data_IF_094539167242
#
_entry.id   IF_094539167242
#
_cell.length_a   1.000
_cell.length_b   1.000
_cell.length_c   1.000
_cell.angle_alpha   90.00
_cell.angle_beta   90.00
_cell.angle_gamma   90.00
#
_symmetry.space_group_name_H-M   'P 1'
#
loop_
_entity.id
_entity.type
_entity.pdbx_description
1 polymer ?
#
# COMPACT_ATOMS: atom_id res chain seq x y z
N UNK A 1 30.04 -16.02 36.59
CA UNK A 1 29.50 -15.54 35.66
C UNK A 1 28.76 -15.70 34.66
N UNK A 2 27.43 -15.20 34.58
CA UNK A 2 25.93 -15.40 34.26
C UNK A 2 25.56 -14.96 33.25
N UNK A 3 26.20 -15.27 31.86
CA UNK A 3 26.25 -14.67 30.53
C UNK A 3 24.55 -14.37 30.54
N UNK A 4 23.83 -13.09 30.58
CA UNK A 4 22.73 -12.86 29.77
C UNK A 4 22.91 -12.68 28.67
N UNK A 5 22.30 -13.70 27.40
CA UNK A 5 22.20 -13.04 26.20
C UNK A 5 20.84 -11.79 25.81
N UNK A 6 21.31 -10.90 25.47
CA UNK A 6 20.76 -9.85 24.73
C UNK A 6 20.37 -10.07 23.39
N UNK A 7 18.61 -10.57 23.39
CA UNK A 7 17.91 -10.57 22.04
C UNK A 7 17.25 -9.48 21.87
N UNK A 8 18.51 -9.15 20.52
CA UNK A 8 17.88 -7.85 19.81
C UNK A 8 16.79 -8.05 19.31
N UNK A 9 15.46 -8.00 19.94
CA UNK A 9 14.22 -7.54 18.80
C UNK A 9 14.17 -6.44 17.47
N UNK A 10 14.64 -7.40 16.49
CA UNK A 10 14.52 -6.38 15.26
C UNK A 10 13.01 -6.41 14.91
N UNK A 11 12.29 -4.88 15.49
CA UNK A 11 10.98 -4.70 15.51
C UNK A 11 11.18 -3.75 14.01
N UNK A 12 10.36 -4.39 12.78
CA UNK A 12 10.41 -3.91 11.51
C UNK A 12 10.12 -2.12 11.71
N UNK A 13 10.88 -1.14 11.50
CA UNK A 13 10.73 0.09 11.67
C UNK A 13 9.81 0.29 10.14
N UNK A 14 8.23 0.67 10.29
CA UNK A 14 7.46 0.83 9.40
C UNK A 14 8.16 2.18 8.65
N UNK A 15 8.76 2.16 7.59
CA UNK A 15 9.49 3.24 6.92
C UNK A 15 7.84 3.63 6.39
N UNK A 16 7.36 4.95 6.63
CA UNK A 16 6.59 5.41 5.69
C UNK A 16 7.08 6.21 4.75
N UNK A 17 6.94 5.75 3.42
CA UNK A 17 7.66 6.29 2.55
C UNK A 17 6.26 7.30 1.63
N UNK A 18 4.99 6.86 1.84
CA UNK A 18 3.54 7.47 0.81
C UNK A 18 2.67 8.35 2.04
N UNK A 19 1.89 8.96 1.52
CA UNK A 19 0.85 9.41 2.54
C UNK A 19 0.19 8.32 2.74
N UNK A 20 -0.45 8.45 4.03
CA UNK A 20 -1.10 7.29 4.47
C UNK A 20 -1.99 8.22 5.39
N UNK A 21 -3.29 7.58 6.09
CA UNK A 21 -4.24 8.45 7.01
C UNK A 21 -3.32 8.50 8.58
N UNK A 22 -3.41 9.39 9.20
CA UNK A 22 -2.85 9.83 10.42
C UNK A 22 -3.29 9.35 11.11
N UNK A 23 -2.52 8.58 12.31
CA UNK A 23 -2.75 8.23 13.45
C UNK A 23 -3.58 6.90 13.33
N UNK A 24 -3.60 6.19 12.25
CA UNK A 24 -4.54 5.20 12.08
C UNK A 24 -3.99 3.67 12.51
N UNK A 25 -2.87 3.76 13.23
CA UNK A 25 -2.68 2.87 13.95
C UNK A 25 -3.27 2.92 15.68
N UNK A 26 -3.98 4.18 16.21
CA UNK A 26 -4.35 4.99 17.43
C UNK A 26 -3.55 4.99 18.23
N UNK A 27 -2.12 5.05 17.73
CA UNK A 27 -1.48 5.07 19.28
C UNK A 27 -1.19 6.36 20.08
N UNK A 28 -2.01 7.51 19.48
CA UNK A 28 -2.14 8.42 20.31
C UNK A 28 -3.33 9.12 20.38
N UNK A 29 -3.76 9.64 21.41
CA UNK A 29 -4.87 10.07 22.23
C UNK A 29 -4.82 11.12 22.73
N UNK A 30 -5.98 11.74 22.69
CA UNK A 30 -6.75 13.24 23.53
C UNK A 30 -7.70 13.01 24.53
N UNK A 31 -7.80 13.78 25.47
CA UNK A 31 -8.94 13.26 26.50
C UNK A 31 -9.02 12.19 27.32
N UNK A 32 -8.18 11.38 27.70
CA UNK A 32 -7.93 10.42 27.37
C UNK A 32 -8.35 10.05 29.37
N UNK A 33 -9.14 8.93 29.77
CA UNK A 33 -10.02 8.86 31.12
C UNK A 33 -11.04 9.94 30.87
N UNK A 34 -11.67 10.77 30.07
CA UNK A 34 -12.67 11.52 29.92
C UNK A 34 -13.50 10.86 29.00
N UNK A 35 -14.47 11.42 29.28
CA UNK A 35 -15.73 11.37 28.21
C UNK A 35 -15.65 12.23 26.85
N UNK A 36 -14.90 12.45 26.42
CA UNK A 36 -13.84 13.36 25.00
C UNK A 36 -12.76 12.39 24.71
N UNK A 37 -11.92 11.60 25.26
CA UNK A 37 -11.34 10.45 24.75
C UNK A 37 -11.46 9.98 22.97
N UNK A 38 -10.55 10.21 22.49
CA UNK A 38 -10.64 10.02 20.99
C UNK A 38 -8.92 9.80 20.61
N UNK A 39 -9.05 9.30 19.67
CA UNK A 39 -7.45 9.12 19.24
C UNK A 39 -7.35 10.67 18.27
N UNK A 40 -5.70 10.99 18.35
CA UNK A 40 -5.40 12.19 17.77
C UNK A 40 -5.94 12.08 16.57
N UNK A 41 -6.28 13.36 16.01
CA UNK A 41 -6.42 13.10 14.16
C UNK A 41 -7.96 12.72 13.65
N UNK A 42 -8.46 12.07 14.97
CA UNK A 42 -10.17 11.63 14.26
C UNK A 42 -11.18 12.27 15.64
N UNK A 43 -12.14 12.34 15.17
CA UNK A 43 -13.50 12.64 15.95
C UNK A 43 -14.65 12.02 15.64
N UNK A 44 -15.00 11.74 17.39
CA UNK A 44 -16.25 10.97 16.90
C UNK A 44 -17.66 11.71 17.67
N UNK A 45 -18.89 11.59 17.68
CA UNK A 45 -19.84 12.34 18.37
C UNK A 45 -20.12 13.08 19.10
N UNK A 46 -18.67 12.79 20.42
CA UNK A 46 -18.17 13.67 21.17
C UNK A 46 -17.63 15.02 21.14
N UNK A 47 -17.05 15.24 20.03
CA UNK A 47 -16.31 16.05 19.18
C UNK A 47 -16.88 16.75 18.33
N UNK A 48 -18.34 16.40 17.98
CA UNK A 48 -19.07 16.76 16.66
C UNK A 48 -18.87 18.58 16.63
N UNK A 49 -19.94 18.68 15.63
CA UNK A 49 -20.34 20.37 15.21
C UNK A 49 -21.38 20.58 15.82
N UNK A 50 -22.22 19.61 16.24
CA UNK A 50 -23.91 19.89 16.97
C UNK A 50 -23.48 21.13 18.12
N UNK A 51 -22.75 21.91 18.58
CA UNK A 51 -22.52 22.71 19.66
C UNK A 51 -22.53 22.18 20.79
N UNK A 52 -22.62 22.86 21.71
CA UNK A 52 -22.43 22.43 23.33
C UNK A 52 -23.54 21.64 23.86
N UNK A 53 -24.52 21.88 23.61
CA UNK A 53 -25.64 20.96 23.88
C UNK A 53 -26.17 19.96 23.27
N UNK A 54 -25.70 19.70 22.09
CA UNK A 54 -25.86 17.75 21.72
C UNK A 54 -24.54 17.72 22.17
N UNK A 55 -23.16 17.66 22.18
CA UNK A 55 -21.85 17.62 22.60
C UNK A 55 -21.95 16.82 24.05
N UNK A 56 -22.71 17.83 24.65
CA UNK A 56 -22.60 17.27 26.43
C UNK A 56 -23.89 16.21 26.65
N UNK A 57 -24.72 16.08 26.20
CA UNK A 57 -25.99 14.59 25.45
C UNK A 57 -25.15 13.69 25.03
N UNK A 58 -24.62 13.58 24.23
CA UNK A 58 -23.41 12.60 23.60
C UNK A 58 -23.01 11.66 24.15
N UNK A 59 -22.85 10.36 24.06
CA UNK A 59 -22.60 9.29 25.24
C UNK A 59 -20.81 9.30 24.32
N UNK A 60 -20.06 8.92 25.31
CA UNK A 60 -18.49 8.34 24.92
C UNK A 60 -19.04 6.94 24.13
N UNK A 61 -18.37 6.76 22.54
CA UNK A 61 -18.56 5.48 21.70
C UNK A 61 -17.67 5.06 21.52
N UNK A 62 -16.30 5.76 21.83
CA UNK A 62 -14.67 5.46 21.71
C UNK A 62 -13.75 5.32 22.49
N UNK A 63 -12.83 4.07 23.10
CA UNK A 63 -12.12 3.98 23.76
C UNK A 63 -11.04 3.60 23.59
N UNK A 64 -9.69 3.96 23.77
CA UNK A 64 -8.23 3.51 23.44
C UNK A 64 -8.17 2.42 24.81
N UNK A 65 -7.57 0.77 23.92
CA UNK A 65 -7.47 -0.43 24.15
C UNK A 65 -6.13 -0.56 24.11
N UNK A 66 -5.89 -1.37 25.40
CA UNK A 66 -4.25 -1.91 24.81
C UNK A 66 -4.46 -3.24 24.67
N UNK A 67 -5.08 -3.87 23.83
CA UNK A 67 -5.22 -5.32 23.33
C UNK A 67 -5.06 -4.59 21.57
N UNK A 68 -3.96 -4.80 21.12
CA UNK A 68 -3.25 -3.92 19.73
C UNK A 68 -2.30 -4.80 19.03
N UNK A 69 -2.95 -4.92 17.55
CA UNK A 69 -2.85 -6.10 16.25
C UNK A 69 -0.96 -5.19 16.76
N UNK A 70 -0.54 -4.46 16.50
CA UNK A 70 1.11 -3.87 16.68
C UNK A 70 1.11 -2.52 17.65
N UNK A 71 2.09 -2.10 17.69
CA UNK A 71 2.33 -0.83 18.84
C UNK A 71 1.55 -1.19 20.13
N UNK A 72 1.39 -0.16 20.99
CA UNK A 72 0.74 0.17 21.98
C UNK A 72 -0.96 -0.33 22.32
N UNK A 73 -1.54 0.32 21.41
CA UNK A 73 -3.03 0.70 21.35
C UNK A 73 -3.78 0.21 19.95
N UNK A 74 -5.46 0.19 20.30
CA UNK A 74 -5.91 0.19 19.23
C UNK A 74 -7.03 0.87 19.51
N UNK A 75 -8.36 1.52 18.59
CA UNK A 75 -9.47 1.92 19.25
C UNK A 75 -10.80 0.86 19.58
N UNK A 76 -10.93 0.76 20.23
CA UNK A 76 -12.36 0.32 20.38
C UNK A 76 -13.74 1.17 20.34
N UNK A 77 -14.48 0.75 19.17
CA UNK A 77 -15.58 1.30 19.22
C UNK A 77 -16.98 0.54 20.04
N UNK A 78 -17.73 1.16 20.57
CA UNK A 78 -19.18 0.84 20.90
C UNK A 78 -20.79 1.70 20.85
N UNK A 79 -21.58 0.75 20.24
CA UNK A 79 -22.86 0.97 20.08
C UNK A 79 -23.05 1.48 21.91
N UNK A 80 -23.57 2.24 22.26
CA UNK A 80 -24.00 2.80 23.65
C UNK A 80 -25.54 2.88 23.82
N UNK A 81 -25.90 3.33 25.15
CA UNK A 81 -27.42 3.80 25.26
C UNK A 81 -27.07 5.22 25.14
N UNK A 82 -27.79 6.19 24.46
CA UNK A 82 -27.73 7.70 24.64
C UNK A 82 -29.78 7.90 24.77
N UNK A 83 -29.94 9.04 25.35
CA UNK A 83 -30.95 9.69 25.33
C UNK A 83 -32.01 9.58 24.33
N UNK A 84 -31.54 9.67 23.61
CA UNK A 84 -32.05 9.68 22.04
C UNK A 84 -32.47 8.03 21.31
N UNK A 85 -31.99 7.35 22.01
CA UNK A 85 -32.04 5.32 21.68
C UNK A 85 -30.54 5.74 21.42
N UNK A 86 -29.92 4.29 20.84
CA UNK A 86 -28.56 3.63 20.47
C UNK A 86 -27.64 4.85 19.96
N UNK A 87 -26.84 5.23 20.39
CA UNK A 87 -25.30 5.97 19.78
C UNK A 87 -24.81 4.84 19.11
N UNK A 88 -24.36 4.59 17.88
CA UNK A 88 -23.08 4.25 17.07
C UNK A 88 -21.90 4.17 17.73
N UNK A 89 -21.09 3.03 17.97
CA UNK A 89 -19.63 3.33 18.33
C UNK A 89 -19.31 4.28 16.64
N UNK A 90 -18.62 5.33 16.75
CA UNK A 90 -17.89 6.08 14.70
C UNK A 90 -16.92 6.80 15.39
N UNK A 91 -15.63 6.65 14.65
CA UNK A 91 -14.98 7.49 14.65
C UNK A 91 -14.14 8.28 13.54
N UNK A 92 -13.89 9.06 12.86
CA UNK A 92 -13.44 9.68 11.46
C UNK A 92 -12.54 10.89 11.33
N UNK A 93 -11.66 10.95 10.49
CA UNK A 93 -10.63 11.42 10.52
C UNK A 93 -11.46 12.83 9.81
N UNK A 94 -12.58 12.97 9.76
CA UNK A 94 -13.45 14.32 9.16
C UNK A 94 -14.14 14.89 10.80
N UNK A 95 -15.08 15.34 10.49
CA UNK A 95 -15.85 15.68 12.05
C UNK A 95 -17.20 15.40 11.58
N UNK A 96 -18.17 14.80 12.82
CA UNK A 96 -19.26 14.37 12.78
C UNK A 96 -20.26 15.63 12.96
N UNK A 97 -21.22 15.45 12.02
CA UNK A 97 -22.04 16.36 12.06
C UNK A 97 -23.34 15.66 13.06
N UNK A 98 -23.74 15.86 14.06
CA UNK A 98 -24.79 15.09 14.96
C UNK A 98 -25.72 15.73 15.18
N UNK A 99 -26.56 15.54 15.27
CA UNK A 99 -28.14 15.46 15.37
C UNK A 99 -29.18 14.82 16.29
N UNK A 100 -30.29 15.38 16.72
CA UNK A 100 -31.34 14.38 17.63
C UNK A 100 -31.48 13.47 16.61
N UNK A 101 -31.96 14.13 15.73
CA UNK A 101 -32.52 13.23 14.79
C UNK A 101 -31.46 12.83 13.71
N UNK A 102 -30.94 11.57 14.53
CA UNK A 102 -30.18 10.59 13.84
C UNK A 102 -29.80 10.19 12.39
N UNK A 103 -30.69 10.69 11.31
CA UNK A 103 -31.27 10.16 9.92
C UNK A 103 -30.44 11.34 9.01
N UNK A 104 -30.35 12.60 9.70
CA UNK A 104 -29.60 13.99 9.59
C UNK A 104 -28.50 13.68 9.64
N UNK A 105 -27.51 12.95 10.62
CA UNK A 105 -26.09 12.92 10.77
C UNK A 105 -25.21 12.68 9.49
N UNK A 106 -24.30 12.78 9.62
CA UNK A 106 -23.49 12.45 8.72
C UNK A 106 -22.05 12.88 8.97
N UNK A 107 -21.01 12.43 8.35
CA UNK A 107 -19.48 12.97 8.70
C UNK A 107 -18.37 13.85 7.51
N UNK A 108 -17.99 14.65 7.23
CA UNK A 108 -17.90 15.21 6.54
C UNK A 108 -16.48 15.98 6.66
N UNK A 109 -15.57 16.27 5.81
CA UNK A 109 -14.45 16.55 6.13
C UNK A 109 -14.35 18.21 6.25
N UNK A 110 -13.67 18.75 7.00
CA UNK A 110 -13.71 20.25 7.42
C UNK A 110 -12.51 20.69 6.79
N UNK A 111 -12.82 21.24 5.46
CA UNK A 111 -11.43 22.10 4.82
C UNK A 111 -10.99 23.33 5.78
N UNK A 112 -11.46 24.15 6.48
CA UNK A 112 -11.45 25.00 7.21
C UNK A 112 -10.17 24.58 8.45
N UNK A 113 -10.55 23.21 8.97
CA UNK A 113 -9.93 23.21 10.21
C UNK A 113 -9.10 21.55 9.76
N UNK A 114 -7.45 21.64 10.07
CA UNK A 114 -6.83 20.83 9.89
C UNK A 114 -6.76 19.71 10.65
N UNK A 115 -7.36 19.82 11.79
CA UNK A 115 -7.81 18.60 13.21
C UNK A 115 -8.98 17.81 11.95
N UNK A 116 -9.40 18.21 11.27
CA UNK A 116 -10.62 17.05 10.79
C UNK A 116 -10.87 17.48 9.32
N UNK A 117 -9.12 16.98 8.62
CA UNK A 117 -9.00 17.02 7.39
C UNK A 117 -7.66 16.36 6.94
N UNK A 118 -7.79 15.41 6.18
CA UNK A 118 -6.80 15.16 5.55
C UNK A 118 -6.09 15.32 4.12
N UNK A 119 -5.24 15.99 3.93
CA UNK A 119 -4.75 15.79 2.89
C UNK A 119 -4.58 14.89 2.02
N UNK A 120 -5.13 14.59 1.20
CA UNK A 120 -4.47 13.58 0.24
C UNK A 120 -4.44 14.11 -1.67
N UNK A 121 -3.67 13.50 -1.94
CA UNK A 121 -3.39 13.83 -3.35
C UNK A 121 -2.98 12.34 -4.69
N UNK A 122 -2.40 11.37 -3.46
CA UNK A 122 -3.08 10.07 -4.31
C UNK A 122 -3.52 9.65 -4.45
N UNK A 123 -3.66 8.10 -5.23
CA UNK A 123 -4.58 7.44 -5.66
C UNK A 123 -4.15 5.88 -5.05
N UNK A 124 -4.45 5.47 -3.68
CA UNK A 124 -3.93 3.94 -3.65
C UNK A 124 -5.05 2.72 -4.57
N UNK A 125 -4.03 2.05 -4.30
CA UNK A 125 -5.27 0.92 -4.73
C UNK A 125 -6.01 0.07 -3.76
N UNK A 126 -5.70 -0.01 -2.42
CA UNK A 126 -6.37 -1.03 -1.59
C UNK A 126 -6.24 -0.19 -0.38
N UNK A 127 -7.41 -0.57 0.51
CA UNK A 127 -7.47 -0.21 1.66
C UNK A 127 -7.29 -1.64 2.51
N UNK A 128 -6.60 -1.73 3.59
CA UNK A 128 -6.20 -2.66 4.07
C UNK A 128 -6.39 -2.07 6.13
N UNK A 129 -6.41 -3.02 6.85
CA UNK A 129 -6.47 -2.59 8.30
C UNK A 129 -6.74 -4.35 8.76
N UNK A 130 -6.63 -4.23 10.00
CA UNK A 130 -6.92 -5.40 11.45
C UNK A 130 -8.23 -5.21 11.81
N UNK A 131 -9.01 -6.22 12.77
CA UNK A 131 -10.21 -5.53 13.02
C UNK A 131 -10.31 -7.13 14.08
N UNK A 132 -10.92 -6.92 15.18
CA UNK A 132 -11.80 -8.08 16.05
C UNK A 132 -13.19 -7.49 16.08
N UNK A 133 -14.39 -7.74 16.32
CA UNK A 133 -15.72 -8.11 16.25
C UNK A 133 -16.16 -8.83 17.35
N UNK A 134 -17.45 -8.03 17.97
CA UNK A 134 -18.33 -8.41 18.99
C UNK A 134 -19.80 -7.93 18.51
N UNK A 135 -20.49 -8.12 17.15
CA UNK A 135 -21.65 -7.32 17.13
C UNK A 135 -22.72 -8.29 17.68
N UNK A 136 -23.73 -7.79 17.95
CA UNK A 136 -25.15 -8.19 18.31
C UNK A 136 -25.55 -9.01 17.14
N UNK A 137 -26.55 -10.06 17.37
CA UNK A 137 -27.02 -10.75 16.31
C UNK A 137 -27.53 -9.42 15.05
N UNK A 138 -27.29 -9.38 13.98
CA UNK A 138 -27.41 -8.96 12.46
C UNK A 138 -26.87 -8.09 12.37
N UNK A 139 -25.94 -7.05 13.95
CA UNK A 139 -25.30 -5.79 13.75
C UNK A 139 -23.93 -6.30 12.89
N UNK A 140 -23.54 -5.32 12.25
CA UNK A 140 -21.60 -5.20 11.75
C UNK A 140 -21.41 -3.74 11.92
N UNK A 141 -20.00 -3.82 12.00
CA UNK A 141 -19.36 -2.38 11.77
C UNK A 141 -19.17 -2.36 10.34
N UNK A 142 -18.43 -0.92 10.17
CA UNK A 142 -17.98 -0.53 8.61
C UNK A 142 -16.34 0.07 8.72
N UNK A 143 -15.87 -0.16 7.44
CA UNK A 143 -14.40 0.65 7.78
C UNK A 143 -14.75 1.31 5.90
N UNK A 144 -14.52 2.71 6.07
CA UNK A 144 -15.24 2.98 4.98
C UNK A 144 -14.05 4.50 4.79
N UNK A 145 -13.28 4.88 3.51
CA UNK A 145 -12.57 5.69 3.03
C UNK A 145 -13.41 6.07 1.34
N UNK A 146 -13.45 7.32 1.65
CA UNK A 146 -13.82 8.26 0.42
C UNK A 146 -12.30 9.31 -0.05
N UNK A 147 -12.35 9.20 -1.23
CA UNK A 147 -11.35 9.84 -2.07
C UNK A 147 -12.01 10.85 -2.55
N UNK A 148 -12.01 12.51 -2.44
CA UNK A 148 -12.42 13.85 -2.98
C UNK A 148 -11.89 14.81 -2.97
N UNK A 149 -12.23 15.23 -4.17
CA UNK A 149 -12.17 16.99 -4.56
C UNK A 149 -13.27 17.81 -3.87
N UNK A 150 -12.90 19.04 -3.19
CA UNK A 150 -14.16 19.91 -2.96
C UNK A 150 -14.99 19.52 -1.39
N UNK A 151 -16.05 19.57 -1.38
CA UNK A 151 -16.88 18.93 -0.03
C UNK A 151 -16.90 17.44 -0.41
N UNK A 152 -16.55 16.99 1.09
CA UNK A 152 -16.57 15.69 0.80
C UNK A 152 -17.79 14.81 1.98
N UNK A 153 -18.66 14.15 2.24
CA UNK A 153 -19.22 13.63 3.21
C UNK A 153 -19.87 11.95 3.09
N UNK A 154 -19.71 11.54 4.07
CA UNK A 154 -20.35 10.04 4.10
C UNK A 154 -21.72 9.89 5.07
N UNK A 155 -22.63 9.43 5.13
CA UNK A 155 -23.20 9.22 3.38
C UNK A 155 -23.04 10.54 2.53
N UNK A 156 -22.96 10.24 1.41
CA UNK A 156 -22.68 11.20 0.47
C UNK A 156 -23.45 13.10 0.33
N UNK A 157 -25.08 12.87 0.91
CA UNK A 157 -25.35 14.00 1.25
C UNK A 157 -25.29 14.98 0.27
N UNK A 158 -25.13 14.63 -1.17
CA UNK A 158 -25.23 15.60 -2.44
C UNK A 158 -23.62 16.26 -2.99
N UNK A 159 -22.79 15.20 -2.04
CA UNK A 159 -21.48 15.74 -2.06
C UNK A 159 -20.87 14.44 -3.42
N UNK A 160 -21.59 13.37 -3.76
CA UNK A 160 -21.13 12.51 -4.79
C UNK A 160 -20.14 12.77 -5.87
N UNK A 161 -20.37 13.79 -6.46
CA UNK A 161 -20.42 14.75 -7.70
C UNK A 161 -18.74 14.90 -7.61
N UNK A 162 -18.56 15.27 -6.42
CA UNK A 162 -16.88 15.79 -5.27
C UNK A 162 -16.40 14.35 -5.54
N UNK A 163 -16.78 13.17 -5.51
CA UNK A 163 -15.75 11.64 -5.38
C UNK A 163 -15.07 11.22 -6.24
N UNK A 164 -14.30 11.14 -5.87
CA UNK A 164 -13.08 10.56 -6.67
C UNK A 164 -12.54 9.05 -6.69
N UNK A 165 -12.63 8.37 -5.91
CA UNK A 165 -12.95 6.83 -5.41
C UNK A 165 -13.15 6.71 -4.30
N UNK A 166 -13.76 5.06 -3.90
CA UNK A 166 -14.32 4.44 -2.42
C UNK A 166 -13.59 3.57 -1.84
N UNK A 167 -13.26 3.07 -0.97
CA UNK A 167 -12.88 1.81 -0.77
C UNK A 167 -14.03 1.26 0.46
N UNK A 168 -14.94 0.42 0.81
CA UNK A 168 -15.93 0.62 1.69
C UNK A 168 -15.68 -1.39 1.89
N UNK A 169 -15.79 -1.82 3.57
CA UNK A 169 -15.38 -2.96 3.86
C UNK A 169 -16.36 -2.69 5.25
N UNK A 170 -16.80 -4.14 5.18
CA UNK A 170 -17.76 -4.45 6.26
C UNK A 170 -17.62 -6.13 6.55
N UNK A 171 -17.44 -6.52 7.55
CA UNK A 171 -17.44 -7.61 8.51
C UNK A 171 -18.76 -8.42 8.44
N UNK A 172 -19.06 -9.55 8.07
CA UNK A 172 -20.06 -10.55 8.67
C UNK A 172 -20.23 -10.42 10.19
N UNK A 173 -21.98 -10.29 9.78
CA UNK A 173 -22.21 -10.14 11.61
C UNK A 173 -21.59 -11.39 12.24
N UNK A 174 -20.44 -11.39 12.79
CA UNK A 174 -19.86 -12.92 13.49
C UNK A 174 -18.70 -12.13 14.65
N UNK A 175 -18.91 -12.94 15.92
CA UNK A 175 -17.41 -12.38 16.33
C UNK A 175 -16.43 -13.05 15.88
N UNK A 176 -15.81 -12.17 16.41
CA UNK A 176 -14.15 -11.93 15.87
C UNK A 176 -13.45 -11.65 16.90
N UNK A 177 -12.22 -12.43 17.28
CA UNK A 177 -11.65 -12.89 18.81
C UNK A 177 -10.14 -12.51 18.31
N UNK A 178 -9.72 -12.68 17.76
CA UNK A 178 -8.37 -12.25 17.07
C UNK A 178 -8.00 -11.49 15.79
N UNK A 179 -7.40 -10.79 16.05
CA UNK A 179 -6.91 -9.66 14.75
C UNK A 179 -6.82 -10.40 13.59
N UNK A 180 -7.73 -9.98 12.68
CA UNK A 180 -7.60 -10.29 11.38
C UNK A 180 -7.95 -9.00 10.40
N UNK A 181 -6.84 -9.76 9.54
CA UNK A 181 -6.88 -8.75 8.45
C UNK A 181 -7.94 -8.53 7.70
N UNK A 182 -8.00 -7.79 6.54
CA UNK A 182 -8.91 -7.29 5.60
C UNK A 182 -8.24 -6.56 4.70
N UNK A 183 -8.53 -6.41 3.25
CA UNK A 183 -8.64 -5.83 2.19
C UNK A 183 -9.17 -5.55 1.23
N UNK A 184 -9.78 -4.42 0.86
CA UNK A 184 -10.62 -4.04 -0.25
C UNK A 184 -10.15 -2.80 -1.03
N UNK A 185 -10.40 -3.25 -2.64
CA UNK A 185 -10.24 -2.50 -3.62
C UNK A 185 -10.45 -0.79 -3.58
N UNK A 186 -10.19 0.46 -3.40
CA UNK A 186 -10.52 1.31 -3.71
C UNK A 186 -10.97 1.31 -5.31
N UNK A 187 -12.72 1.61 -5.67
CA UNK A 187 -13.33 2.09 -7.10
C UNK A 187 -13.23 3.43 -7.27
N UNK A 188 -12.49 3.75 -8.42
CA UNK A 188 -12.65 5.26 -8.65
C UNK A 188 -13.52 5.65 -9.86
N UNK A 189 -14.19 6.49 -9.51
CA UNK A 189 -15.17 7.04 -10.26
C UNK A 189 -14.71 8.13 -11.65
N UNK A 190 -13.58 8.47 -11.60
CA UNK A 190 -13.05 9.48 -12.39
C UNK A 190 -11.57 9.45 -12.10
N UNK A 191 -10.93 10.18 -13.19
CA UNK A 191 -9.35 10.08 -13.16
C UNK A 191 -8.84 11.36 -12.13
N UNK A 192 -9.28 12.07 -11.36
CA UNK A 192 -8.89 13.52 -11.22
C UNK A 192 -8.36 13.00 -9.97
N UNK A 193 -7.40 13.59 -9.85
CA UNK A 193 -6.77 13.98 -8.42
C UNK A 193 -7.35 14.28 -7.33
N UNK A 194 -7.29 13.40 -6.39
CA UNK A 194 -7.88 13.91 -5.01
C UNK A 194 -7.27 15.12 -4.06
N UNK A 195 -8.70 15.64 -3.54
CA UNK A 195 -8.00 16.72 -2.97
C UNK A 195 -7.46 16.06 -1.07
N UNK A 196 -8.57 15.05 -0.54
CA UNK A 196 -8.55 14.91 0.79
C UNK A 196 -9.27 13.16 0.82
N UNK A 197 -8.79 12.74 1.76
CA UNK A 197 -9.33 11.55 2.36
C UNK A 197 -10.27 11.88 3.73
N UNK A 198 -11.47 11.14 3.58
CA UNK A 198 -12.41 11.25 4.62
C UNK A 198 -12.47 9.18 5.27
N UNK A 199 -12.13 9.13 6.14
CA UNK A 199 -11.94 8.06 6.70
C UNK A 199 -13.26 8.08 7.68
N UNK A 200 -14.09 6.83 8.09
CA UNK A 200 -15.54 6.47 9.04
C UNK A 200 -15.28 5.16 9.29
N UNK A 201 -15.02 5.09 10.51
CA UNK A 201 -15.03 3.57 11.19
C UNK A 201 -16.19 3.43 12.15
N UNK A 202 -17.20 2.10 12.43
CA UNK A 202 -18.31 2.09 12.56
C UNK A 202 -17.98 0.69 13.72
N UNK A 203 -18.63 0.71 14.81
CA UNK A 203 -19.14 -0.90 15.54
C UNK A 203 -20.38 -1.25 15.12
N UNK A 204 -21.56 -0.64 14.39
CA UNK A 204 -22.92 -1.20 14.36
C UNK A 204 -22.81 -0.60 13.07
N UNK A 205 -23.99 -1.06 12.70
CA UNK A 205 -24.83 -0.54 11.03
C UNK A 205 -25.47 0.71 11.27
N UNK A 206 -25.05 1.68 11.05
CA UNK A 206 -25.14 2.78 10.61
C UNK A 206 -26.35 3.15 12.11
N UNK A 207 -27.22 3.80 11.68
CA UNK A 207 -28.82 4.04 12.17
C UNK A 207 -29.49 2.51 12.90
N UNK A 208 -29.09 1.73 12.69
CA UNK A 208 -30.40 0.52 12.87
C UNK A 208 -28.97 -0.33 14.05
N UNK A 209 -27.96 0.49 14.67
CA UNK A 209 -26.79 -0.51 15.19
C UNK A 209 -27.65 -1.00 16.81
N UNK A 210 -27.15 -1.90 17.42
CA UNK A 210 -27.51 -2.25 18.27
C UNK A 210 -27.00 -1.84 20.10
N UNK A 211 -27.04 -1.78 20.60
CA UNK A 211 -26.27 -1.34 22.14
C UNK A 211 -25.78 -2.63 22.82
N UNK A 212 -24.30 -2.64 22.63
CA UNK A 212 -23.50 -3.62 22.88
C UNK A 212 -22.43 -3.98 22.05
N UNK A 213 -23.13 -4.27 20.73
CA UNK A 213 -21.90 -4.57 19.71
C UNK A 213 -20.92 -3.28 19.32
N UNK A 214 -19.68 -4.28 19.33
CA UNK A 214 -18.25 -3.39 19.78
C UNK A 214 -17.82 -4.18 18.32
N UNK A 215 -16.70 -3.08 17.61
CA UNK A 215 -15.47 -3.40 16.70
C UNK A 215 -14.81 -2.72 17.48
N UNK A 216 -13.02 -3.44 17.28
CA UNK A 216 -11.97 -3.05 17.52
C UNK A 216 -11.52 -2.91 16.02
N UNK A 217 -10.88 -1.58 15.68
CA UNK A 217 -10.04 -1.91 14.53
C UNK A 217 -8.43 -1.32 14.77
N UNK A 218 -7.36 -1.61 13.94
CA UNK A 218 -5.94 -1.51 14.11
C UNK A 218 -5.28 -0.99 12.90
N UNK A 219 -4.08 -0.59 12.70
CA UNK A 219 -2.92 -0.75 11.28
C UNK A 219 -4.26 0.08 9.72
N UNK A 220 -4.95 0.85 9.76
CA UNK A 220 -5.48 1.16 9.03
C UNK A 220 -4.91 1.96 7.59
N UNK A 221 -4.59 1.15 6.62
CA UNK A 221 -3.15 1.42 5.58
C UNK A 221 -3.67 1.42 4.36
N UNK A 222 -2.98 2.60 3.43
CA UNK A 222 -3.17 2.88 1.95
C UNK A 222 -2.00 1.78 1.51
N UNK A 223 -2.38 1.07 0.19
CA UNK A 223 -1.52 0.54 -0.04
C UNK A 223 -1.62 0.91 -1.91
N UNK A 224 -0.25 1.09 -2.52
CA UNK A 224 -0.26 1.83 -3.53
C UNK A 224 1.29 0.61 -4.34
N UNK A 225 0.44 0.31 -5.73
CA UNK A 225 1.09 -0.69 -6.27
C UNK A 225 2.27 0.34 -7.13
N UNK A 226 3.31 -0.77 -7.10
CA UNK A 226 4.66 0.35 -7.99
C UNK A 226 4.20 -1.09 -9.03
N UNK A 227 3.79 0.09 -10.22
CA UNK A 227 3.77 -0.73 -11.73
C UNK A 227 4.88 -0.65 -12.49
N UNK A 228 6.04 -1.64 -12.79
CA UNK A 228 7.06 -1.67 -13.86
C UNK A 228 6.27 -2.02 -15.32
N UNK A 229 7.41 -1.52 -16.00
CA UNK A 229 7.17 -1.92 -17.40
C UNK A 229 8.91 -1.52 -17.99
N UNK A 230 9.49 -3.01 -18.25
CA UNK A 230 10.68 -3.31 -18.42
C UNK A 230 10.72 -2.75 -19.95
N UNK A 231 11.40 -1.83 -20.65
CA UNK A 231 11.65 -1.66 -22.21
C UNK A 231 11.86 -2.70 -23.03
N UNK A 232 11.96 -4.12 -22.68
CA UNK A 232 11.70 -5.29 -23.07
C UNK A 232 11.14 -6.38 -22.12
N UNK A 233 11.02 -7.48 -22.87
CA UNK A 233 9.98 -8.88 -21.94
C UNK A 233 11.18 -9.98 -22.72
N UNK A 234 12.19 -10.02 -22.86
CA UNK A 234 13.46 -10.44 -23.78
C UNK A 234 14.68 -10.08 -22.79
N UNK A 235 15.57 -10.75 -22.33
CA UNK A 235 16.53 -10.52 -22.35
C UNK A 235 18.25 -11.77 -22.79
N UNK A 236 18.93 -10.93 -23.72
CA UNK A 236 19.74 -11.49 -24.27
C UNK A 236 21.40 -11.45 -23.14
N UNK A 237 21.64 -12.90 -22.62
CA UNK A 237 22.18 -12.63 -21.79
C UNK A 237 23.47 -13.59 -21.76
N UNK A 238 24.60 -14.21 -21.67
CA UNK A 238 25.76 -14.90 -22.51
C UNK A 238 26.65 -15.18 -20.89
N UNK A 239 27.47 -15.88 -21.26
CA UNK A 239 28.34 -16.32 -20.39
C UNK A 239 28.98 -15.13 -19.63
N UNK A 240 29.58 -14.01 -20.82
CA UNK A 240 30.77 -13.04 -20.60
C UNK A 240 30.17 -11.91 -20.54
N UNK A 241 28.36 -11.91 -21.19
CA UNK A 241 28.11 -9.86 -21.58
C UNK A 241 26.80 -10.47 -20.53
N UNK A 242 26.30 -9.24 -19.77
CA UNK A 242 25.16 -9.09 -18.96
C UNK A 242 24.42 -8.25 -20.18
N UNK A 243 23.00 -7.92 -20.14
CA UNK A 243 22.12 -7.28 -20.59
C UNK A 243 21.40 -6.05 -19.84
N UNK A 244 21.60 -4.86 -20.50
CA UNK A 244 21.25 -3.73 -20.25
C UNK A 244 20.24 -3.04 -21.00
N UNK A 245 19.20 -2.60 -20.19
CA UNK A 245 17.72 -2.24 -20.09
C UNK A 245 17.12 -1.31 -19.84
N UNK A 246 16.10 -0.62 -19.50
CA UNK A 246 15.23 0.20 -18.98
C UNK A 246 13.82 -0.40 -17.87
N UNK A 247 13.50 0.12 -16.96
CA UNK A 247 12.49 -0.39 -16.27
C UNK A 247 11.42 1.14 -15.73
N UNK A 248 10.97 1.59 -16.78
CA UNK A 248 9.32 2.53 -16.45
C UNK A 248 9.07 1.99 -15.22
N UNK A 249 8.50 3.06 -14.17
CA UNK A 249 8.01 2.64 -12.83
C UNK A 249 6.77 4.14 -12.77
N UNK A 250 6.07 3.69 -11.92
CA UNK A 250 4.92 4.54 -11.29
C UNK A 250 4.20 4.01 -10.48
N UNK A 251 3.73 4.96 -9.30
CA UNK A 251 2.64 4.64 -8.04
C UNK A 251 1.83 5.78 -7.70
N UNK A 252 0.83 5.18 -7.48
CA UNK A 252 -0.48 6.03 -7.20
C UNK A 252 -0.18 6.84 -6.10
N UNK A 253 0.79 7.19 -5.33
CA UNK A 253 1.02 7.85 -4.26
C UNK A 253 2.64 8.08 -4.15
N UNK A 254 3.08 9.65 -4.66
CA UNK A 254 4.26 10.41 -4.72
C UNK A 254 5.28 9.59 -3.35
N UNK A 255 6.72 9.41 -3.02
CA UNK A 255 6.70 9.25 -1.70
C UNK A 255 6.66 10.68 -0.92
N UNK A 256 7.18 10.47 0.27
CA UNK A 256 6.85 11.46 1.22
C UNK A 256 8.19 12.51 1.43
N UNK A 257 9.67 11.45 1.11
CA UNK A 257 10.83 12.05 1.17
C UNK A 257 11.21 10.84 0.31
N UNK A 258 12.51 11.60 0.21
CA UNK A 258 13.11 10.43 -1.20
C UNK A 258 13.45 8.98 -1.09
N UNK A 259 13.54 8.05 -1.64
CA UNK A 259 13.52 6.79 -1.06
C UNK A 259 13.93 5.61 -2.28
N UNK A 260 14.32 4.43 -2.26
CA UNK A 260 14.95 3.56 -2.61
C UNK A 260 14.22 2.95 -3.71
N UNK A 261 13.55 3.10 -4.99
CA UNK A 261 13.10 2.08 -5.83
C UNK A 261 14.17 1.06 -6.73
N UNK A 262 14.17 -0.04 -5.84
CA UNK A 262 14.99 -1.65 -6.14
C UNK A 262 13.92 -2.08 -7.36
N UNK A 263 15.29 -2.28 -8.61
CA UNK A 263 14.34 -3.23 -9.45
C UNK A 263 15.49 -4.43 -8.67
N UNK A 264 14.44 -5.56 -9.32
CA UNK A 264 14.84 -6.81 -8.94
C UNK A 264 14.79 -7.92 -9.91
N UNK A 265 15.24 -9.04 -10.23
CA UNK A 265 15.25 -9.63 -11.19
C UNK A 265 15.30 -11.04 -10.28
N UNK A 266 13.66 -11.95 -10.66
CA UNK A 266 13.32 -13.16 -9.59
C UNK A 266 14.65 -14.58 -9.86
N UNK A 267 14.14 -15.45 -9.43
CA UNK A 267 14.74 -16.60 -9.85
C UNK A 267 13.76 -16.83 -11.09
N UNK A 268 14.55 -18.27 -12.12
CA UNK A 268 13.90 -18.54 -12.90
C UNK A 268 12.31 -19.16 -13.05
N UNK A 269 12.07 -19.54 -11.85
CA UNK A 269 10.61 -20.18 -11.22
C UNK A 269 9.71 -18.10 -11.06
N UNK A 270 10.13 -17.44 -10.98
CA UNK A 270 9.66 -16.28 -11.07
C UNK A 270 9.67 -16.24 -9.38
N UNK A 271 10.62 -16.72 -8.37
CA UNK A 271 10.42 -16.40 -7.17
C UNK A 271 11.20 -15.41 -6.61
N UNK A 272 11.15 -14.17 -5.88
CA UNK A 272 11.38 -13.57 -5.14
C UNK A 272 12.28 -13.67 -3.98
N UNK A 273 12.50 -14.93 -3.43
CA UNK A 273 12.56 -15.57 -2.01
C UNK A 273 14.18 -14.94 -1.91
N UNK A 274 14.84 -14.85 -3.21
CA UNK A 274 16.27 -14.08 -3.12
C UNK A 274 16.42 -13.84 -4.17
N UNK A 275 15.54 -12.42 -4.77
CA UNK A 275 15.71 -11.61 -5.73
C UNK A 275 17.47 -11.18 -6.36
N UNK A 276 17.67 -11.11 -7.19
CA UNK A 276 18.93 -9.95 -7.79
C UNK A 276 18.63 -8.94 -7.95
N UNK A 277 19.21 -7.78 -7.72
CA UNK A 277 19.20 -6.65 -7.33
C UNK A 277 19.97 -6.08 -8.50
N UNK A 278 19.00 -5.43 -9.43
CA UNK A 278 19.57 -5.38 -11.42
C UNK A 278 19.56 -3.82 -11.40
N UNK A 279 18.95 -2.92 -10.65
CA UNK A 279 19.51 -1.57 -10.71
C UNK A 279 18.43 -0.36 -9.08
N UNK A 280 18.93 0.32 -9.07
CA UNK A 280 18.34 1.33 -8.41
C UNK A 280 18.17 2.88 -8.39
N UNK A 281 17.11 3.56 -7.94
CA UNK A 281 17.03 4.93 -7.99
C UNK A 281 16.40 5.29 -6.99
N UNK A 282 17.01 6.25 -6.59
CA UNK A 282 16.76 7.16 -5.04
C UNK A 282 15.47 8.43 -5.98
N UNK A 283 14.58 8.73 -5.53
CA UNK A 283 13.80 10.12 -5.89
C UNK A 283 12.29 9.96 -5.10
N UNK A 284 11.80 11.08 -4.90
CA UNK A 284 10.74 11.84 -4.40
C UNK A 284 9.62 11.88 -5.36
N UNK A 285 9.63 11.31 -6.76
CA UNK A 285 9.01 11.66 -7.92
C UNK A 285 7.94 9.98 -7.59
N UNK A 286 6.64 10.21 -7.91
CA UNK A 286 5.37 9.15 -8.45
C UNK A 286 6.04 8.39 -9.31
N UNK A 287 6.83 8.29 -10.26
CA UNK A 287 7.12 7.55 -11.80
C UNK A 287 8.79 8.11 -11.96
N UNK A 288 8.94 7.55 -12.20
CA UNK A 288 10.41 7.42 -13.12
C UNK A 288 11.15 6.28 -14.10
N UNK A 289 12.39 6.18 -14.45
CA UNK A 289 12.98 5.15 -15.24
C UNK A 289 14.37 4.68 -14.38
N UNK A 290 14.41 3.33 -14.49
CA UNK A 290 15.58 2.76 -13.39
C UNK A 290 16.52 2.34 -14.51
N UNK A 291 17.84 2.88 -14.91
CA UNK A 291 18.38 1.48 -16.00
C UNK A 291 19.23 0.74 -14.71
N UNK A 292 18.86 -0.51 -15.81
CA UNK A 292 18.80 -1.72 -15.23
C UNK A 292 20.32 -2.72 -15.96
N UNK A 293 20.48 -3.63 -15.12
CA UNK A 293 21.91 -4.38 -15.73
C UNK A 293 21.88 -5.86 -15.36
N UNK A 294 21.36 -6.66 -16.01
CA UNK A 294 21.17 -8.12 -15.72
C UNK A 294 22.50 -8.85 -15.70
N UNK A 295 23.03 -9.63 -14.93
CA UNK A 295 24.41 -10.20 -14.63
C UNK A 295 24.50 -10.92 -16.00
N UNK A 296 25.49 -10.74 -16.46
CA UNK A 296 26.50 -11.97 -17.28
C UNK A 296 26.53 -13.40 -16.38
N UNK A 297 26.12 -14.49 -17.18
CA UNK A 297 25.82 -15.94 -16.82
C UNK A 297 24.75 -15.80 -15.90
N UNK A 298 23.90 -15.17 -16.36
CA UNK A 298 22.06 -15.42 -15.46
C UNK A 298 21.93 -16.72 -16.62
N UNK A 299 21.39 -17.96 -16.36
CA UNK A 299 20.92 -19.11 -16.66
C UNK A 299 19.57 -18.64 -17.86
N UNK A 300 19.69 -19.06 -18.96
CA UNK A 300 18.04 -19.11 -19.76
C UNK A 300 17.05 -19.71 -19.00
N UNK A 301 15.83 -19.26 -19.42
CA UNK A 301 14.85 -19.20 -18.47
C UNK A 301 13.91 -18.71 -19.10
N UNK A 302 12.35 -19.08 -19.40
CA UNK A 302 11.04 -18.43 -19.56
C UNK A 302 10.40 -18.03 -18.16
N UNK A 303 10.51 -18.48 -17.15
CA UNK A 303 9.90 -17.84 -16.03
C UNK A 303 9.98 -17.26 -15.13
N UNK A 304 11.17 -16.51 -15.43
CA UNK A 304 11.68 -15.22 -15.16
C UNK A 304 10.52 -13.87 -14.86
N UNK A 305 10.86 -13.28 -13.70
CA UNK A 305 10.00 -11.83 -13.12
C UNK A 305 11.08 -10.61 -13.18
N UNK A 306 10.66 -9.66 -13.37
CA UNK A 306 10.94 -8.62 -13.04
C UNK A 306 9.99 -7.53 -12.41
N UNK A 307 10.86 -6.57 -11.03
CA UNK A 307 9.55 -5.96 -10.15
C UNK A 307 10.61 -5.10 -9.59
N UNK A 308 9.88 -4.10 -9.30
CA UNK A 308 10.23 -2.40 -8.81
C UNK A 308 9.90 -2.42 -7.31
N UNK A 309 10.56 -2.54 -6.38
CA UNK A 309 10.49 -2.49 -4.87
C UNK A 309 10.58 -1.19 -3.88
N UNK A 310 9.98 -1.07 -2.91
CA UNK A 310 10.41 0.19 -2.17
C UNK A 310 10.68 -0.83 -0.80
N UNK A 311 10.92 -0.36 0.34
CA UNK A 311 11.88 -0.32 1.77
C UNK A 311 9.95 0.11 2.61
N UNK A 312 9.05 0.78 2.04
CA UNK A 312 7.65 0.52 3.08
C UNK A 312 6.81 -0.95 2.60
N UNK A 313 6.47 -0.86 3.33
CA UNK A 313 4.95 -2.53 2.79
C UNK A 313 4.14 -1.44 2.17
N UNK A 314 3.74 -0.25 2.39
CA UNK A 314 2.73 0.01 1.92
C UNK A 314 2.66 0.11 0.68
N UNK A 315 3.58 0.16 0.13
CA UNK A 315 4.24 -0.21 -1.89
C UNK A 315 4.40 -1.73 -2.20
N UNK A 316 3.21 -1.92 -3.34
CA UNK A 316 3.12 -3.34 -3.28
C UNK A 316 3.67 -3.56 -4.95
N UNK A 317 4.80 -3.72 -4.60
CA UNK A 317 5.72 -4.31 -6.54
C UNK A 317 4.65 -5.29 -7.23
N UNK A 318 4.50 -4.73 -8.44
CA UNK A 318 3.59 -5.35 -9.50
C UNK A 318 4.77 -6.18 -10.45
N UNK A 319 4.96 -8.05 -10.28
CA UNK A 319 5.84 -7.99 -11.23
C UNK A 319 5.46 -8.71 -12.70
N UNK A 320 6.89 -8.11 -13.40
CA UNK A 320 6.31 -8.58 -15.29
C UNK A 320 7.25 -10.14 -15.43
N UNK A 321 6.52 -10.09 -16.08
CA UNK A 321 7.51 -11.41 -16.76
C UNK A 321 8.27 -11.24 -17.50
N UNK A 322 9.39 -11.85 -17.63
CA UNK A 322 10.93 -11.88 -18.32
C UNK A 322 11.32 -12.82 -18.93
N UNK A 323 12.08 -13.17 -19.98
CA UNK A 323 12.28 -14.07 -20.48
C UNK A 323 14.35 -13.63 -20.86
N UNK A 324 14.84 -14.62 -20.24
CA UNK A 324 16.50 -14.56 -20.32
C UNK A 324 16.74 -15.59 -21.34
N UNK A 325 17.41 -15.54 -22.36
CA UNK A 325 17.88 -16.23 -23.59
C UNK A 325 18.94 -15.93 -23.69
N UNK A 326 19.62 -17.31 -24.17
CA UNK A 326 21.20 -17.69 -24.66
C UNK A 326 21.32 -17.19 -25.55
N UNK A 327 20.53 -17.15 -26.32
CA UNK A 327 20.95 -17.44 -27.79
C UNK A 327 22.05 -16.76 -28.86
N UNK A 328 23.06 -17.48 -29.13
CA UNK A 328 24.23 -17.37 -29.83
C UNK A 328 23.76 -17.04 -31.31
N UNK A 329 24.23 -15.90 -31.58
CA UNK A 329 24.24 -15.48 -33.21
C UNK A 329 25.20 -16.73 -33.57
N UNK A 330 24.55 -17.61 -34.33
CA UNK A 330 25.15 -18.47 -35.26
C UNK A 330 25.57 -17.89 -36.40
N UNK A 331 26.86 -17.17 -36.28
CA UNK A 331 27.37 -16.47 -37.32
C UNK A 331 28.30 -17.82 -38.30
N UNK A 332 27.17 -17.71 -39.15
CA UNK A 332 27.26 -18.95 -40.53
C UNK A 332 28.16 -17.97 -41.15
N UNK A 333 29.81 -18.07 -40.99
CA UNK A 333 31.04 -17.34 -41.82
C UNK A 333 31.06 -18.35 -42.73
N UNK A 334 31.01 -18.30 -43.99
CA UNK A 334 31.50 -19.00 -45.21
C UNK A 334 32.66 -18.54 -45.03
N UNK A 335 33.46 -19.26 -44.91
CA UNK A 335 34.70 -19.54 -45.31
C UNK A 335 35.12 -19.44 -47.12
N UNK A 336 35.31 -18.55 -47.43
CA UNK A 336 35.85 -18.61 -49.25
C UNK A 336 37.66 -18.81 -48.91
N UNK A 337 37.97 -20.20 -48.82
CA UNK A 337 39.30 -20.28 -49.60
C UNK A 337 39.35 -20.06 -50.53
N UNK A 338 40.02 -18.86 -51.26
CA UNK A 338 40.38 -18.27 -52.53
C UNK A 338 41.73 -18.56 -52.85
N UNK A 339 42.19 -20.08 -53.17
CA UNK A 339 43.98 -20.19 -53.22
C UNK A 339 43.60 -21.61 -54.04
N UNK A 340 44.32 -21.96 -54.95
CA UNK A 340 44.85 -23.62 -55.57
C UNK A 340 44.85 -24.37 -53.82
N UNK A 341 44.25 -25.63 -54.33
CA UNK A 341 44.04 -26.85 -53.14
C UNK A 341 45.65 -27.42 -53.52
N UNK A 342 45.99 -27.22 -52.57
CA UNK A 342 47.80 -27.88 -52.50
C UNK A 342 47.52 -28.88 -51.58
N UNK A 343 48.08 -29.89 -52.16
CA UNK A 343 47.54 -32.00 -51.90
C UNK A 343 48.93 -32.22 -51.16
N UNK A 344 49.58 -30.99 -50.32
CA UNK A 344 50.77 -31.48 -49.38
C UNK A 344 50.36 -31.36 -48.26
N UNK A 345 50.86 -32.18 -47.18
CA UNK A 345 50.79 -32.00 -45.63
C UNK A 345 51.97 -31.24 -45.47
N UNK A 346 51.87 -29.86 -45.48
CA UNK A 346 52.90 -28.30 -44.90
C UNK A 346 53.15 -28.67 -43.91
N UNK A 347 53.82 -28.62 -42.49
CA UNK A 347 54.17 -28.12 -41.17
C UNK A 347 54.67 -26.25 -41.42
N UNK A 348 53.29 -26.63 -40.54
CA UNK A 348 53.32 -24.92 -40.68
C UNK A 348 54.34 -24.26 -40.11
N UNK A 349 55.44 -23.79 -40.64
CA UNK A 349 56.47 -22.85 -40.42
C UNK A 349 56.79 -21.15 -40.79
N UNK A 350 57.30 -20.34 -40.23
CA UNK A 350 57.25 -19.10 -40.20
C UNK A 350 56.95 -18.44 -41.69
N UNK A 351 57.81 -19.10 -42.45
CA UNK A 351 57.67 -18.27 -44.13
C UNK A 351 56.46 -18.23 -44.70
N UNK A 352 55.52 -19.06 -44.57
CA UNK A 352 53.85 -18.48 -44.82
C UNK A 352 53.72 -17.20 -44.16
N UNK A 353 54.15 -17.08 -43.05
CA UNK A 353 53.25 -15.78 -42.71
C UNK A 353 54.02 -14.68 -43.49
N UNK A 354 54.79 -14.56 -44.38
CA UNK A 354 55.86 -13.36 -45.00
C UNK A 354 55.39 -12.98 -46.36
N UNK A 355 54.60 -14.51 -47.42
CA UNK A 355 54.01 -14.07 -48.39
C UNK A 355 52.27 -13.16 -48.68
N UNK A 356 52.13 -13.39 -47.77
CA UNK A 356 50.14 -12.58 -47.83
C UNK A 356 49.23 -13.89 -48.04
N UNK A 357 49.69 -14.71 -48.32
CA UNK A 357 48.55 -15.72 -48.08
C UNK A 357 47.96 -16.20 -47.04
N UNK A 358 47.12 -14.96 -47.23
CA UNK A 358 45.61 -15.70 -46.51
C UNK A 358 44.16 -16.21 -47.15
#
# INVERSE_FOLDING_TARGET
MRHTALSLLLMPTLVLAQPQISNSGFETWTGLGGATEEPSEWSSIKTSDGGSLINQLAPQVCWQDADAHTGSYSVRLETVSAIIGAANGIITTGRVHAELTPENGYVFTDQGNTQWNQAMTSRPDSMIGWYKAMPNAGDHGKVEIILHTGAGSIPENGTFGNWVGRARWEPASATVTTWTRFSVPFFYYNSNTPQWALAALTAGDSLVSTVGTKAWYDDIGLIYNINAVPSTNVAMVTGGMGFNFTIDWSTGGAPLFASNFTAELSDASGSFASPTTIGVQNTANASGTINCTIPAGTPAGTGYKVRVRNASSFYAPVPVNMTISSDQVLVSAKLFLDGPYDNGSQTMTDQLRAGGLI
#
